data_IF_881154845621
#
_entry.id   IF_881154845621
#
_cell.length_a   1.000
_cell.length_b   1.000
_cell.length_c   1.000
_cell.angle_alpha   90.00
_cell.angle_beta   90.00
_cell.angle_gamma   90.00
#
_symmetry.space_group_name_H-M   'P 1'
#
loop_
_entity.id
_entity.type
_entity.pdbx_description
1 polymer ?
#
# COMPACT_ATOMS: atom_id res chain seq x y z
N UNK A 1 -3.05 8.62 13.61
CA UNK A 1 -2.85 7.00 13.25
C UNK A 1 -3.29 6.05 12.63
N UNK A 2 -4.82 6.71 12.47
CA UNK A 2 -5.38 6.13 10.83
C UNK A 2 -5.24 6.07 9.53
N UNK A 3 -4.68 7.34 9.15
CA UNK A 3 -4.51 7.73 7.73
C UNK A 3 -3.37 6.43 7.53
N UNK A 4 -2.55 5.88 8.47
CA UNK A 4 -1.24 5.15 7.65
C UNK A 4 -1.93 4.15 7.38
N UNK A 5 -2.68 2.99 7.77
CA UNK A 5 -3.54 2.18 7.16
C UNK A 5 -4.14 2.26 5.65
N UNK A 6 -5.09 3.83 5.78
CA UNK A 6 -5.81 3.83 4.31
C UNK A 6 -5.04 3.72 3.54
N UNK A 7 -3.68 5.02 3.75
CA UNK A 7 -2.75 4.68 2.76
C UNK A 7 -2.47 3.87 2.18
N UNK A 8 -2.22 2.71 2.72
CA UNK A 8 -1.60 1.35 2.19
C UNK A 8 -2.81 0.67 1.49
N UNK A 9 -3.96 0.47 2.05
CA UNK A 9 -5.09 -0.05 1.50
C UNK A 9 -5.67 0.76 0.28
N UNK A 10 -5.48 1.91 -0.11
CA UNK A 10 -5.94 2.73 -1.28
C UNK A 10 -5.03 2.39 -2.47
N UNK A 11 -3.53 2.39 -1.68
CA UNK A 11 -2.51 1.87 -2.55
C UNK A 11 -3.05 0.50 -3.06
N UNK A 12 -3.21 -0.71 -2.70
CA UNK A 12 -3.48 -1.83 -3.12
C UNK A 12 -4.32 -1.70 -3.80
N UNK A 13 -5.75 -0.91 -3.48
CA UNK A 13 -6.50 -0.69 -4.70
C UNK A 13 -6.41 -0.02 -5.81
N UNK A 14 -5.22 1.03 -6.22
CA UNK A 14 -4.99 1.54 -6.69
C UNK A 14 -3.78 0.65 -7.76
N UNK A 15 -3.36 -0.43 -7.09
CA UNK A 15 -2.24 -1.17 -7.47
C UNK A 15 -3.07 -2.33 -8.25
N UNK A 16 -4.52 -3.09 -8.28
CA UNK A 16 -5.06 -3.77 -8.94
C UNK A 16 -5.30 -3.58 -10.37
N UNK A 17 -5.22 -2.17 -10.48
CA UNK A 17 -5.30 -1.57 -11.96
C UNK A 17 -4.32 -2.27 -12.98
N UNK A 18 -3.04 -2.72 -12.24
CA UNK A 18 -2.02 -3.60 -13.19
C UNK A 18 -2.76 -5.23 -13.99
N UNK A 19 -3.91 -5.60 -13.43
CA UNK A 19 -4.34 -6.62 -13.38
C UNK A 19 -3.25 -8.33 -13.41
N UNK A 20 -4.08 -8.90 -13.51
CA UNK A 20 -2.85 -10.36 -13.55
C UNK A 20 -1.16 -10.30 -13.80
N UNK A 21 -0.44 -10.41 -13.24
CA UNK A 21 0.47 -10.47 -13.34
C UNK A 21 1.31 -11.55 -14.08
N UNK A 22 0.73 -12.46 -13.71
CA UNK A 22 1.06 -14.18 -14.01
C UNK A 22 0.05 -15.00 -14.09
N UNK A 23 -0.02 -16.19 -15.12
CA UNK A 23 -1.53 -17.04 -14.55
C UNK A 23 -0.96 -17.95 -13.89
N UNK A 24 -2.16 -18.55 -12.77
CA UNK A 24 -2.18 -19.53 -11.98
C UNK A 24 -2.70 -20.14 -11.74
N UNK A 25 -2.48 -21.65 -11.53
CA UNK A 25 -3.28 -22.55 -12.07
C UNK A 25 -4.89 -22.61 -11.17
N UNK A 26 -5.57 -23.47 -11.86
CA UNK A 26 -6.93 -23.73 -10.91
C UNK A 26 -7.31 -23.36 -9.75
N UNK A 27 -6.40 -24.69 -9.48
CA UNK A 27 -6.04 -25.38 -7.92
C UNK A 27 -5.73 -24.30 -6.57
N UNK A 28 -4.80 -23.42 -7.17
CA UNK A 28 -4.21 -22.05 -6.67
C UNK A 28 -5.03 -21.28 -6.80
N UNK A 29 -5.98 -20.90 -7.48
CA UNK A 29 -7.27 -19.67 -8.13
C UNK A 29 -8.11 -19.34 -6.80
N UNK A 30 -7.96 -18.12 -6.43
CA UNK A 30 -8.77 -17.85 -5.09
C UNK A 30 -9.79 -16.58 -5.83
N UNK A 31 -11.18 -16.68 -5.52
CA UNK A 31 -11.66 -15.18 -6.16
C UNK A 31 -11.47 -13.92 -5.48
N UNK A 32 -11.34 -13.30 -6.37
CA UNK A 32 -10.79 -11.44 -6.00
C UNK A 32 -9.59 -11.32 -5.17
N UNK A 33 -8.48 -12.76 -5.84
CA UNK A 33 -6.95 -12.40 -5.43
C UNK A 33 -6.49 -13.24 -6.44
N UNK A 34 -6.59 -12.31 -7.60
CA UNK A 34 -5.74 -12.49 -8.80
C UNK A 34 -4.28 -11.55 -8.31
N UNK A 35 -3.04 -12.49 -9.26
CA UNK A 35 -1.84 -12.01 -8.96
C UNK A 35 -1.32 -10.47 -9.54
N UNK A 36 -2.37 -9.66 -8.98
CA UNK A 36 -1.88 -8.17 -9.35
C UNK A 36 -1.15 -7.40 -8.40
N UNK A 37 -0.61 -6.50 -8.76
CA UNK A 37 0.62 -5.51 -8.32
C UNK A 37 -0.32 -5.28 -6.71
N UNK A 38 -1.54 -5.04 -6.44
CA UNK A 38 -2.04 -4.98 -4.98
C UNK A 38 -1.79 -6.22 -4.60
N UNK A 39 -2.63 -7.39 -4.93
CA UNK A 39 -2.30 -8.92 -3.79
C UNK A 39 -1.05 -8.92 -3.45
N UNK A 40 -0.10 -9.03 -4.56
CA UNK A 40 1.11 -9.15 -4.46
C UNK A 40 2.14 -8.45 -3.02
N UNK A 41 1.50 -6.65 -3.32
CA UNK A 41 1.89 -6.00 -1.75
C UNK A 41 1.34 -6.24 -0.53
N UNK A 42 0.23 -6.98 -0.77
CA UNK A 42 -0.47 -7.28 0.48
C UNK A 42 0.46 -8.63 1.10
N UNK A 43 0.74 -9.71 0.08
CA UNK A 43 1.13 -10.71 0.72
C UNK A 43 2.66 -10.50 1.09
N UNK A 44 3.67 -9.55 0.85
CA UNK A 44 4.66 -8.91 0.97
C UNK A 44 4.65 -8.10 2.24
N UNK A 45 3.33 -7.28 2.18
CA UNK A 45 3.24 -6.36 3.82
C UNK A 45 2.57 -7.41 4.96
N UNK A 46 2.29 -8.27 4.71
CA UNK A 46 1.34 -8.71 6.01
C UNK A 46 2.52 -9.72 6.21
N UNK A 47 3.35 -10.61 5.24
CA UNK A 47 4.50 -11.09 5.87
C UNK A 47 5.50 -10.69 6.06
N UNK A 48 5.92 -8.97 6.26
CA UNK A 48 7.07 -8.25 7.14
C UNK A 48 6.40 -7.96 8.71
N UNK A 49 5.00 -7.96 8.80
CA UNK A 49 4.36 -7.68 9.75
C UNK A 49 4.13 -8.80 10.93
N UNK A 50 4.02 -10.13 10.17
CA UNK A 50 4.04 -11.54 10.66
C UNK A 50 6.04 -11.30 11.19
N UNK A 51 6.79 -11.61 10.70
CA UNK A 51 8.35 -11.21 11.18
C UNK A 51 8.51 -10.35 12.13
N UNK A 52 7.95 -9.25 11.84
CA UNK A 52 7.95 -8.13 13.21
C UNK A 52 7.41 -8.87 14.64
N UNK A 53 6.16 -9.03 14.32
CA UNK A 53 5.43 -9.72 15.98
C UNK A 53 4.28 -10.87 15.73
N UNK A 54 4.64 -12.09 15.34
CA UNK A 54 3.93 -12.87 15.31
C UNK A 54 2.57 -13.20 15.21
N UNK A 55 2.04 -12.15 16.54
CA UNK A 55 0.58 -12.65 16.81
C UNK A 55 -0.20 -11.52 16.17
N UNK A 56 0.07 -10.24 16.50
CA UNK A 56 -0.48 -9.32 15.90
C UNK A 56 -0.26 -8.79 14.32
N UNK A 57 0.73 -9.54 14.06
CA UNK A 57 1.53 -9.25 12.34
C UNK A 57 0.51 -10.20 11.84
N UNK A 58 -0.06 -12.06 12.02
CA UNK A 58 -0.52 -12.34 11.52
C UNK A 58 -2.34 -11.80 11.52
N UNK A 59 -2.55 -11.28 12.25
CA UNK A 59 -3.92 -10.21 12.13
C UNK A 59 -3.51 -9.26 11.28
N UNK A 60 -2.64 -8.30 11.43
CA UNK A 60 -2.78 -7.44 10.27
C UNK A 60 -2.53 -7.91 9.03
N UNK A 61 -1.55 -9.16 8.77
CA UNK A 61 -1.58 -9.98 7.60
C UNK A 61 -3.27 -10.29 6.89
N UNK A 62 -3.84 -10.51 7.78
CA UNK A 62 -5.33 -11.06 7.27
C UNK A 62 -6.08 -9.95 7.14
N UNK A 63 -5.65 -8.96 7.54
CA UNK A 63 -5.97 -7.50 7.23
C UNK A 63 -5.71 -7.03 5.74
N UNK A 64 -4.65 -7.09 5.10
CA UNK A 64 -3.81 -6.85 4.21
C UNK A 64 -4.48 -7.51 3.00
N UNK A 65 -4.35 -8.96 3.14
CA UNK A 65 -4.92 -9.70 2.17
C UNK A 65 -6.55 -9.64 1.52
N UNK A 66 -7.33 -9.28 3.03
CA UNK A 66 -8.42 -9.04 2.90
C UNK A 66 -9.03 -7.87 2.05
N UNK A 67 -8.27 -6.74 2.32
CA UNK A 67 -8.51 -5.41 2.05
C UNK A 67 -7.74 -5.74 0.44
N UNK A 68 -6.77 -6.35 -0.37
CA UNK A 68 -6.53 -6.36 -1.56
C UNK A 68 -7.82 -7.21 -1.93
N UNK A 69 -8.28 -8.54 -1.43
CA UNK A 69 -9.49 -9.40 -2.03
C UNK A 69 -10.51 -8.37 -2.46
N UNK A 70 -10.74 -7.66 -1.36
CA UNK A 70 -11.86 -6.38 -1.36
C UNK A 70 -12.02 -5.69 -2.51
N UNK A 71 -10.55 -5.02 -2.40
CA UNK A 71 -10.08 -3.89 -3.28
C UNK A 71 -10.31 -4.49 -4.86
N UNK A 72 -9.95 -5.83 -5.29
CA UNK A 72 -10.36 -6.78 -6.61
C UNK A 72 -11.87 -6.78 -6.70
N UNK A 73 -12.78 -7.16 -5.64
CA UNK A 73 -14.11 -6.93 -5.89
C UNK A 73 -14.13 -5.60 -6.32
N UNK A 74 -14.39 -4.35 -5.77
CA UNK A 74 -14.83 -3.33 -5.94
C UNK A 74 -14.34 -3.16 -7.13
N UNK A 75 -12.95 -3.07 -7.54
CA UNK A 75 -12.33 -2.78 -8.97
C UNK A 75 -13.36 -3.25 -9.99
N UNK A 76 -13.90 -4.64 -9.75
CA UNK A 76 -14.26 -5.36 -10.74
C UNK A 76 -16.09 -4.88 -10.76
N UNK A 77 -16.40 -4.40 -9.62
CA UNK A 77 -17.95 -4.05 -9.70
C UNK A 77 -18.28 -2.63 -10.03
N UNK A 78 -17.42 -1.92 -9.67
CA UNK A 78 -17.18 -0.68 -10.33
C UNK A 78 -15.55 0.28 -10.27
N UNK A 79 -15.09 -0.17 -11.14
CA UNK A 79 -13.40 0.28 -11.69
C UNK A 79 -13.39 1.59 -11.76
N UNK A 80 -14.06 2.34 -11.79
CA UNK A 80 -14.11 3.88 -12.17
C UNK A 80 -14.64 4.60 -10.48
N UNK A 81 -15.32 4.12 -10.01
CA UNK A 81 -15.58 5.07 -8.72
C UNK A 81 -14.49 4.09 -7.74
N UNK A 82 -14.00 3.20 -7.78
CA UNK A 82 -13.20 2.32 -6.47
C UNK A 82 -11.99 3.07 -6.64
N UNK A 83 -11.52 3.47 -8.39
CA UNK A 83 -10.26 4.29 -8.30
C UNK A 83 -10.35 5.64 -7.77
N UNK A 84 -11.33 6.45 -7.94
CA UNK A 84 -11.84 7.97 -8.00
C UNK A 84 -11.82 7.77 -6.24
N UNK A 85 -12.14 7.09 -5.31
CA UNK A 85 -12.31 6.75 -4.39
C UNK A 85 -11.36 6.75 -3.32
N UNK A 86 -9.99 5.54 -4.28
CA UNK A 86 -8.91 4.53 -4.24
C UNK A 86 -7.80 6.43 -3.88
N UNK A 87 -8.01 6.91 -4.31
CA UNK A 87 -7.07 8.19 -5.31
C UNK A 87 -7.15 9.44 -4.50
N UNK A 88 -8.89 9.39 -3.95
CA UNK A 88 -9.27 10.54 -2.80
C UNK A 88 -8.59 10.22 -1.53
N UNK A 89 -9.07 8.77 -1.03
CA UNK A 89 -8.73 9.02 -0.23
C UNK A 89 -6.67 8.70 0.39
N UNK A 90 -6.13 8.10 -0.78
CA UNK A 90 -5.12 8.37 -0.97
C UNK A 90 -4.10 9.66 -0.53
N UNK A 91 -4.56 10.63 -1.39
CA UNK A 91 -4.34 12.08 -1.48
C UNK A 91 -4.54 12.84 0.29
N UNK A 92 -6.14 12.56 0.68
CA UNK A 92 -6.64 13.41 1.99
C UNK A 92 -5.73 13.00 2.73
N UNK A 93 -5.64 11.07 2.92
CA UNK A 93 -4.36 10.73 4.34
C UNK A 93 -2.89 11.43 3.82
N UNK A 94 -2.52 11.07 3.05
CA UNK A 94 -1.23 12.30 2.75
C UNK A 94 -1.14 13.45 3.14
N UNK A 95 -2.23 14.15 2.90
CA UNK A 95 -1.97 15.49 3.02
C UNK A 95 -2.39 15.61 5.02
N UNK A 96 -3.37 14.70 5.25
CA UNK A 96 -3.85 14.92 6.60
C UNK A 96 -2.11 14.68 7.53
N UNK A 97 -1.40 13.26 7.22
CA UNK A 97 -0.37 13.17 7.75
C UNK A 97 0.90 13.82 7.43
N UNK A 98 0.81 14.40 6.66
CA UNK A 98 1.98 15.87 6.28
C UNK A 98 1.40 17.00 7.45
N UNK A 99 0.14 17.62 6.81
CA UNK A 99 -0.39 18.83 8.10
C UNK A 99 -0.11 18.22 9.07
N UNK A 100 -0.50 17.30 9.65
CA UNK A 100 -0.55 16.92 11.10
C UNK A 100 1.02 16.71 11.66
N UNK A 101 2.22 16.05 11.01
CA UNK A 101 3.19 16.16 11.50
C UNK A 101 3.72 17.66 10.92
N UNK A 102 3.69 18.09 10.14
CA UNK A 102 3.80 19.65 10.23
C UNK A 102 3.53 20.49 11.77
N UNK A 103 2.16 20.78 11.51
CA UNK A 103 1.74 21.52 12.83
C UNK A 103 1.59 20.86 13.95
N UNK A 104 2.21 19.52 14.66
CA UNK A 104 2.05 19.39 15.98
C UNK A 104 3.82 19.14 15.99
N UNK A 105 4.75 18.94 15.31
CA UNK A 105 5.83 18.52 15.18
C UNK A 105 7.64 19.65 14.75
N UNK A 106 6.79 20.89 13.98
CA UNK A 106 7.40 21.84 13.83
C UNK A 106 8.66 21.91 13.05
N UNK A 107 9.05 20.52 12.70
CA UNK A 107 10.49 20.26 11.76
C UNK A 107 9.66 20.13 10.97
N UNK A 108 10.79 19.91 9.52
CA UNK A 108 10.73 19.33 8.10
C UNK A 108 10.52 18.54 8.04
N UNK A 109 9.20 17.75 7.43
CA UNK A 109 8.96 16.80 7.32
C UNK A 109 10.19 15.52 6.93
N UNK A 110 10.52 14.35 7.60
CA UNK A 110 11.44 13.38 7.38
C UNK A 110 11.88 13.37 5.58
N UNK A 111 10.75 13.19 4.98
CA UNK A 111 10.84 12.84 3.16
C UNK A 111 11.73 14.05 3.46
N UNK A 112 12.03 15.11 3.46
CA UNK A 112 12.73 16.20 2.63
C UNK A 112 14.37 15.79 3.12
N UNK A 113 14.57 15.31 4.04
CA UNK A 113 15.96 14.86 4.93
C UNK A 113 16.57 13.72 4.22
N UNK A 114 15.32 13.05 4.00
CA UNK A 114 15.52 11.64 3.31
C UNK A 114 15.79 11.30 2.12
N UNK A 115 15.25 12.50 1.11
CA UNK A 115 15.25 13.08 -0.80
C UNK A 115 16.63 13.79 -0.43
N UNK A 116 16.93 14.80 0.68
CA UNK A 116 18.26 15.75 0.45
C UNK A 116 19.58 14.45 0.89
N UNK A 117 19.12 13.52 1.74
CA UNK A 117 19.98 13.01 2.12
C UNK A 117 20.11 11.25 1.16
N UNK A 118 19.61 11.09 0.36
CA UNK A 118 19.31 10.20 -0.68
C UNK A 118 19.98 11.06 -2.17
N UNK A 119 19.52 11.88 -2.61
CA UNK A 119 20.63 13.08 -3.17
C UNK A 119 21.82 12.98 -2.78
N UNK A 120 22.02 13.45 -1.42
CA UNK A 120 23.46 13.84 -0.95
C UNK A 120 24.12 12.92 -1.34
N UNK A 121 23.76 11.31 -0.29
CA UNK A 121 24.25 10.44 -0.23
C UNK A 121 24.72 9.54 -1.40
N UNK A 122 23.61 9.29 -2.18
CA UNK A 122 23.85 8.36 -3.13
C UNK A 122 25.03 8.65 -3.92
N UNK A 123 25.89 7.44 -3.54
CA UNK A 123 27.68 7.95 -4.07
C UNK A 123 27.34 8.10 -5.72
N UNK A 124 27.90 9.05 -6.94
CA UNK A 124 27.95 8.81 -7.88
C UNK A 124 29.24 7.77 -7.96
N UNK A 125 28.99 6.47 -7.65
CA UNK A 125 29.95 5.83 -8.65
C UNK A 125 30.44 5.18 -10.15
N UNK A 126 30.37 6.58 -10.40
CA UNK A 126 30.77 6.67 -11.58
C UNK A 126 32.38 5.73 -11.50
N UNK A 127 32.65 4.62 -11.56
CA UNK A 127 34.07 3.66 -11.89
C UNK A 127 34.06 3.14 -13.17
#
# INVERSE_FOLDING_TARGET
>A
MICVPLILFSAFALATNTGPLFDIPEWLSVPYLDPNLGTLASFIWGGLYVLLEPVAGTVLAILCVGAAAGANYLKVADPENTNKVALAVHIVCWLAQFLGHGAFEGRAPALLDNLLQALFLAPSSSG
#
